data_IF_025909210272
#
_entry.id   IF_025909210272
#
_cell.length_a   1.000
_cell.length_b   1.000
_cell.length_c   1.000
_cell.angle_alpha   90.00
_cell.angle_beta   90.00
_cell.angle_gamma   90.00
#
_symmetry.space_group_name_H-M   'P 1'
#
loop_
_entity.id
_entity.type
_entity.pdbx_description
1 polymer ?
#
# COMPACT_ATOMS: atom_id res chain seq x y z
N UNK A 1 42.53 16.65 29.70
CA UNK A 1 42.00 14.79 30.22
C UNK A 1 41.26 14.25 28.71
N UNK A 2 40.50 14.52 28.21
CA UNK A 2 40.09 13.90 26.90
C UNK A 2 40.95 13.62 25.97
N UNK A 3 41.87 14.85 25.82
CA UNK A 3 42.79 14.60 25.04
C UNK A 3 43.97 13.48 25.02
N UNK A 4 44.47 13.35 26.03
CA UNK A 4 45.18 12.47 26.68
C UNK A 4 44.77 10.95 26.66
N UNK A 5 43.52 11.17 27.27
CA UNK A 5 43.24 9.60 26.97
C UNK A 5 42.92 8.85 25.66
N UNK A 6 42.64 9.66 24.98
CA UNK A 6 42.56 9.36 23.19
C UNK A 6 43.35 9.20 22.78
N UNK A 7 44.88 9.65 23.19
CA UNK A 7 46.17 9.56 22.09
C UNK A 7 47.20 8.26 23.00
N UNK A 8 46.53 7.98 24.26
CA UNK A 8 46.86 6.42 25.06
C UNK A 8 46.34 5.55 24.32
N UNK A 9 45.14 5.81 23.92
CA UNK A 9 44.22 4.43 23.40
C UNK A 9 44.59 4.49 21.73
N UNK A 10 44.82 5.48 21.37
CA UNK A 10 45.43 5.40 19.77
C UNK A 10 47.02 4.36 19.71
N UNK A 11 47.68 5.08 20.67
CA UNK A 11 48.70 4.08 21.54
C UNK A 11 48.76 2.46 21.18
N UNK A 12 48.14 2.39 22.42
CA UNK A 12 48.18 1.08 22.64
C UNK A 12 47.19 0.17 21.55
N UNK A 13 46.36 0.78 20.50
CA UNK A 13 45.94 0.21 19.09
C UNK A 13 47.13 0.17 17.70
N UNK A 14 47.64 0.96 18.14
CA UNK A 14 49.35 1.00 17.37
C UNK A 14 50.47 -0.49 17.48
N UNK A 15 50.63 -0.39 18.72
CA UNK A 15 51.29 -1.09 19.54
C UNK A 15 50.64 -2.85 19.21
N UNK A 16 48.94 -3.06 19.37
CA UNK A 16 48.55 -4.22 19.27
C UNK A 16 48.27 -4.57 17.90
N UNK A 17 48.04 -3.54 17.02
CA UNK A 17 47.93 -3.80 15.24
C UNK A 17 49.15 -4.20 14.69
N UNK A 18 50.67 -4.00 15.41
CA UNK A 18 52.35 -4.36 15.45
C UNK A 18 52.81 -5.76 15.41
N UNK A 19 51.87 -6.39 17.06
CA UNK A 19 52.14 -7.64 17.10
C UNK A 19 51.08 -8.53 16.82
N UNK A 20 49.78 -7.57 16.95
CA UNK A 20 48.64 -9.13 15.81
C UNK A 20 48.33 -8.46 15.20
N UNK A 21 48.22 -8.27 13.91
CA UNK A 21 47.70 -7.89 12.77
C UNK A 21 45.89 -8.45 12.83
N UNK A 22 45.90 -9.22 12.91
CA UNK A 22 44.77 -9.86 13.06
C UNK A 22 43.61 -9.45 13.44
N UNK A 23 43.96 -9.68 14.99
CA UNK A 23 43.03 -9.24 16.37
C UNK A 23 43.09 -7.91 16.08
N UNK A 24 43.86 -6.68 15.77
CA UNK A 24 43.99 -5.73 14.90
C UNK A 24 42.90 -5.52 14.00
N UNK A 25 43.00 -6.22 13.03
CA UNK A 25 41.99 -6.09 12.21
C UNK A 25 40.44 -6.07 12.56
N UNK A 26 40.14 -7.51 13.33
CA UNK A 26 39.05 -8.01 14.04
C UNK A 26 38.46 -6.89 14.94
N UNK A 27 39.37 -5.98 15.67
CA UNK A 27 38.69 -5.34 16.69
C UNK A 27 38.45 -3.79 15.87
N UNK A 28 39.09 -3.73 15.29
CA UNK A 28 38.54 -2.35 14.26
C UNK A 28 37.36 -2.88 13.07
N UNK A 29 36.58 -3.69 13.15
CA UNK A 29 35.71 -4.32 12.41
C UNK A 29 34.86 -4.12 13.12
N UNK A 30 34.62 -4.61 14.12
CA UNK A 30 33.59 -4.63 15.31
C UNK A 30 33.44 -3.45 16.18
N UNK A 31 34.33 -2.04 16.44
CA UNK A 31 34.37 -1.19 16.45
C UNK A 31 33.65 -0.58 15.46
N UNK A 32 33.95 -0.39 13.65
CA UNK A 32 33.37 -0.07 13.09
C UNK A 32 31.43 -0.60 12.81
N UNK A 33 31.66 -1.83 12.99
CA UNK A 33 29.86 -2.77 13.06
C UNK A 33 29.43 -1.83 14.39
N UNK A 34 29.90 -1.45 15.71
CA UNK A 34 29.25 -1.01 16.37
C UNK A 34 28.76 0.22 16.43
N UNK A 35 29.84 0.95 16.17
CA UNK A 35 29.32 2.37 15.50
C UNK A 35 28.21 2.53 14.36
N UNK A 36 28.00 1.57 13.79
CA UNK A 36 27.27 1.51 12.46
C UNK A 36 25.91 0.85 12.91
N UNK A 37 25.68 -0.11 13.81
CA UNK A 37 24.75 -0.50 14.08
C UNK A 37 24.09 0.73 15.10
N UNK A 38 24.90 1.52 16.08
CA UNK A 38 24.49 2.32 17.01
C UNK A 38 23.81 3.65 16.26
N UNK A 39 24.24 3.79 15.47
CA UNK A 39 24.20 4.79 14.00
C UNK A 39 22.85 4.63 13.55
N UNK A 40 22.84 3.30 13.07
CA UNK A 40 20.79 2.84 13.03
C UNK A 40 19.98 2.98 13.64
N UNK A 41 20.34 2.68 14.61
CA UNK A 41 19.49 2.96 15.76
C UNK A 41 18.94 4.33 16.33
N UNK A 42 19.89 4.91 16.32
CA UNK A 42 19.65 6.39 16.96
C UNK A 42 18.75 6.85 15.39
N UNK A 43 19.39 6.70 14.23
CA UNK A 43 18.45 7.87 13.05
C UNK A 43 17.13 7.05 13.32
N UNK A 44 16.42 5.82 13.60
CA UNK A 44 15.69 4.80 13.21
C UNK A 44 14.08 5.66 13.49
N UNK A 45 14.12 6.01 14.94
CA UNK A 45 12.59 6.48 15.26
C UNK A 45 12.96 8.39 14.85
N UNK A 46 14.09 8.89 14.23
CA UNK A 46 14.27 10.21 13.84
C UNK A 46 12.91 10.90 12.79
N UNK A 47 12.29 10.05 12.17
CA UNK A 47 11.21 10.51 11.46
C UNK A 47 10.15 10.73 12.12
N UNK A 48 9.87 9.59 13.03
CA UNK A 48 8.17 9.73 13.69
C UNK A 48 8.26 10.42 14.89
N UNK A 49 9.51 10.84 15.48
CA UNK A 49 9.85 11.88 16.56
C UNK A 49 9.85 13.40 16.16
N UNK A 50 9.90 13.37 14.91
CA UNK A 50 10.04 14.61 14.18
C UNK A 50 8.46 15.03 14.12
N UNK A 51 7.81 14.23 13.49
CA UNK A 51 6.27 14.18 12.91
C UNK A 51 5.51 14.39 14.69
N UNK A 52 5.85 13.40 15.50
CA UNK A 52 4.79 13.76 16.87
C UNK A 52 5.45 15.70 17.36
N UNK A 53 6.84 15.95 17.30
CA UNK A 53 7.11 17.76 17.50
C UNK A 53 6.81 18.70 16.63
N UNK A 54 6.76 18.16 15.46
CA UNK A 54 6.52 18.95 13.79
C UNK A 54 4.53 19.47 14.38
N UNK A 55 3.87 18.52 15.09
CA UNK A 55 1.92 18.45 14.70
C UNK A 55 1.73 18.91 16.24
N UNK A 56 2.89 19.20 17.17
CA UNK A 56 2.28 19.11 19.00
C UNK A 56 2.02 18.46 19.45
N UNK A 57 2.12 17.08 18.69
CA UNK A 57 1.11 15.95 19.88
C UNK A 57 1.85 15.42 20.66
N UNK A 58 1.43 15.42 22.08
CA UNK A 58 1.57 14.95 23.42
C UNK A 58 0.89 13.91 24.22
N UNK A 59 -0.24 14.23 23.45
CA UNK A 59 -1.73 12.63 24.26
C UNK A 59 -2.65 12.60 22.67
N UNK A 60 -3.36 11.68 22.53
CA UNK A 60 -4.32 11.53 21.71
C UNK A 60 -5.47 12.39 21.47
N UNK A 61 -5.90 13.47 22.88
CA UNK A 61 -6.54 14.13 22.40
C UNK A 61 -5.89 15.50 21.53
N UNK A 62 -5.03 15.24 21.35
CA UNK A 62 -4.12 16.53 20.33
C UNK A 62 -4.02 16.48 19.09
N UNK A 63 -5.03 14.84 19.11
CA UNK A 63 -4.89 14.30 17.61
C UNK A 63 -6.42 14.91 17.11
N UNK A 64 -7.49 14.93 17.97
CA UNK A 64 -8.86 14.78 17.55
C UNK A 64 -9.23 16.06 16.32
N UNK A 65 -8.65 16.59 16.09
CA UNK A 65 -8.64 17.85 14.84
C UNK A 65 -7.25 17.74 14.02
N UNK A 66 -6.65 16.43 13.93
CA UNK A 66 -5.66 16.32 12.85
C UNK A 66 -6.96 16.66 11.54
N UNK A 67 -6.30 17.25 10.98
CA UNK A 67 -6.36 17.09 9.03
C UNK A 67 -6.40 16.54 8.29
N UNK A 68 -7.01 15.97 7.22
CA UNK A 68 -6.86 15.15 6.33
C UNK A 68 -5.27 15.74 5.50
N UNK A 69 -5.00 16.81 5.70
CA UNK A 69 -3.64 17.22 4.85
C UNK A 69 -2.59 16.27 6.06
N UNK A 70 -2.84 16.46 7.37
CA UNK A 70 -1.72 16.27 8.13
C UNK A 70 -2.09 15.06 7.90
N UNK A 71 -3.09 14.41 8.28
CA UNK A 71 -2.64 12.67 7.86
C UNK A 71 -2.71 11.93 6.99
N UNK A 72 -2.60 12.44 5.57
CA UNK A 72 -2.12 12.22 4.52
C UNK A 72 -0.44 12.19 4.36
N UNK A 73 0.17 13.59 5.43
CA UNK A 73 2.05 13.86 5.02
C UNK A 73 1.86 12.60 5.93
N UNK A 74 1.66 12.46 7.20
CA UNK A 74 1.53 10.84 8.13
C UNK A 74 2.00 9.83 7.34
N UNK A 75 0.73 9.30 6.56
CA UNK A 75 0.52 8.19 5.81
C UNK A 75 1.92 8.21 4.55
N UNK A 76 2.15 9.25 4.49
CA UNK A 76 3.19 9.30 2.93
C UNK A 76 4.37 9.09 3.78
N UNK A 77 4.75 9.63 4.64
CA UNK A 77 5.83 9.22 5.80
C UNK A 77 6.01 7.81 6.04
N UNK A 78 4.96 7.02 6.24
CA UNK A 78 4.82 5.03 6.59
C UNK A 78 4.71 4.74 4.97
N UNK A 79 4.35 5.27 3.92
CA UNK A 79 4.09 4.54 2.14
C UNK A 79 5.26 4.81 1.42
N UNK A 80 5.87 5.87 2.08
CA UNK A 80 6.82 6.01 0.63
C UNK A 80 8.58 6.09 1.64
N UNK A 81 8.38 6.27 2.87
CA UNK A 81 9.75 6.19 3.52
C UNK A 81 9.99 5.14 4.43
N UNK A 82 9.04 4.91 5.32
CA UNK A 82 9.13 3.95 6.26
C UNK A 82 8.75 2.32 5.86
N UNK A 83 7.74 2.33 5.50
CA UNK A 83 7.56 0.90 5.12
C UNK A 83 6.75 0.38 3.51
N UNK A 84 7.64 1.32 2.84
CA UNK A 84 7.16 1.01 1.49
C UNK A 84 6.59 0.13 0.18
N UNK A 85 7.73 -0.98 0.73
CA UNK A 85 7.21 -2.21 0.11
C UNK A 85 5.59 -3.57 1.29
N UNK A 86 5.70 -2.96 2.04
CA UNK A 86 4.99 -3.59 3.04
C UNK A 86 3.72 -3.03 2.55
N UNK A 87 3.77 -1.72 2.90
CA UNK A 87 2.40 -0.71 2.50
C UNK A 87 1.84 -0.90 1.23
N UNK A 88 2.59 -0.99 0.33
CA UNK A 88 1.75 -1.16 -1.31
C UNK A 88 1.73 -2.38 -1.54
N UNK A 89 2.07 -3.45 -0.75
CA UNK A 89 1.51 -5.30 -1.00
C UNK A 89 0.50 -5.05 -0.24
N UNK A 90 0.38 -4.75 1.23
CA UNK A 90 -0.34 -4.58 1.41
C UNK A 90 -1.74 -4.37 1.07
N UNK A 91 -1.80 -3.03 0.52
CA UNK A 91 -2.80 -2.36 -0.46
C UNK A 91 -3.31 -3.62 -1.74
N UNK A 92 -2.34 -4.04 -2.45
CA UNK A 92 -2.73 -5.05 -3.04
C UNK A 92 -3.40 -6.19 -3.11
N UNK A 93 -2.59 -6.66 -1.82
CA UNK A 93 -3.72 -7.64 -0.60
C UNK A 93 -4.95 -7.23 -0.04
N UNK A 94 -5.54 -6.16 0.05
CA UNK A 94 -6.43 -5.36 0.70
C UNK A 94 -7.54 -6.09 -0.71
N UNK A 95 -6.98 -5.55 -2.09
CA UNK A 95 -8.06 -5.55 -2.82
C UNK A 95 -8.00 -7.62 -3.20
N UNK A 96 -7.63 -8.58 -3.08
CA UNK A 96 -7.22 -9.42 -3.14
C UNK A 96 -8.39 -10.23 -1.91
N UNK A 97 -8.06 -9.54 -1.23
CA UNK A 97 -8.77 -10.05 0.20
C UNK A 97 -10.61 -9.81 -0.27
N UNK A 98 -11.03 -8.78 -0.68
CA UNK A 98 -12.17 -8.40 -1.25
C UNK A 98 -13.02 -9.58 -1.71
N UNK A 99 -12.06 -10.32 -2.65
CA UNK A 99 -12.43 -11.43 -3.83
C UNK A 99 -13.02 -12.46 -3.11
N UNK A 100 -12.78 -12.71 -1.74
CA UNK A 100 -13.46 -14.00 -0.73
C UNK A 100 -14.68 -13.60 -0.38
N UNK A 101 -15.62 -12.48 -0.88
CA UNK A 101 -16.77 -12.10 -0.69
C UNK A 101 -17.23 -12.44 -1.87
N UNK A 102 -18.94 -13.56 -1.74
CA UNK A 102 -19.12 -13.68 -3.02
C UNK A 102 -20.01 -12.33 -3.54
N UNK A 103 -20.44 -11.57 -2.83
CA UNK A 103 -21.09 -10.67 -3.71
C UNK A 103 -20.15 -10.12 -4.26
N UNK A 104 -18.67 -9.50 -4.10
CA UNK A 104 -18.28 -8.76 -5.00
C UNK A 104 -17.40 -10.00 -5.58
N UNK A 105 -16.99 -11.00 -5.70
CA UNK A 105 -16.43 -11.72 -6.49
C UNK A 105 -16.87 -12.46 -7.56
N UNK A 106 -18.45 -12.50 -7.10
CA UNK A 106 -19.51 -12.62 -8.57
C UNK A 106 -19.20 -11.65 -9.74
N UNK A 107 -19.30 -10.23 -9.33
CA UNK A 107 -19.73 -8.98 -9.96
C UNK A 107 -18.34 -8.76 -10.91
N UNK A 108 -16.99 -9.47 -10.63
CA UNK A 108 -15.68 -9.51 -11.19
C UNK A 108 -15.72 -10.46 -12.10
N UNK A 109 -16.58 -12.01 -11.89
CA UNK A 109 -16.56 -12.81 -12.95
C UNK A 109 -17.76 -12.31 -13.66
N UNK A 110 -18.76 -11.83 -13.54
CA UNK A 110 -19.25 -11.30 -14.71
C UNK A 110 -18.90 -10.41 -15.27
N UNK A 111 -18.47 -9.34 -15.17
CA UNK A 111 -17.76 -7.97 -15.96
C UNK A 111 -16.58 -8.72 -16.76
N UNK A 112 -15.42 -10.02 -16.53
CA UNK A 112 -14.49 -10.41 -16.97
C UNK A 112 -13.11 -9.53 -16.81
N UNK A 113 -13.60 -8.57 -15.43
CA UNK A 113 -12.56 -7.60 -15.85
C UNK A 113 -11.27 -8.15 -14.58
N UNK A 114 -11.21 -9.41 -13.53
CA UNK A 114 -10.69 -10.08 -12.80
C UNK A 114 -10.52 -11.66 -12.67
N UNK A 115 -11.47 -12.10 -13.84
CA UNK A 115 -11.87 -13.61 -14.21
C UNK A 115 -11.52 -13.83 -16.04
N UNK A 116 -10.66 -13.04 -16.53
CA UNK A 116 -9.96 -13.86 -17.83
C UNK A 116 -8.48 -12.92 -18.11
N UNK A 117 -7.46 -13.73 -18.29
CA UNK A 117 -6.47 -13.40 -18.40
C UNK A 117 -6.10 -12.12 -19.22
N UNK A 118 -6.85 -12.09 -20.33
CA UNK A 118 -6.58 -10.92 -21.18
C UNK A 118 -7.41 -9.12 -20.19
N UNK A 119 -7.62 -9.91 -19.65
CA UNK A 119 -8.62 -8.25 -18.72
C UNK A 119 -7.85 -8.11 -17.39
N UNK A 120 -7.38 -9.10 -16.89
CA UNK A 120 -7.12 -9.16 -15.42
C UNK A 120 -6.08 -8.22 -15.25
N UNK A 121 -4.59 -8.09 -16.06
CA UNK A 121 -3.64 -7.64 -15.99
C UNK A 121 -4.10 -5.78 -16.25
N UNK A 122 -4.76 -5.55 -17.18
CA UNK A 122 -5.18 -3.93 -16.85
C UNK A 122 -5.62 -3.34 -16.23
N UNK A 123 -6.69 -4.55 -15.65
CA UNK A 123 -7.56 -4.06 -14.30
C UNK A 123 -7.10 -4.02 -13.06
N UNK A 124 -5.53 -4.74 -13.25
CA UNK A 124 -4.64 -4.55 -11.69
C UNK A 124 -4.60 -2.96 -12.16
N UNK A 125 -3.57 -2.60 -13.32
CA UNK A 125 -2.66 -1.27 -13.60
C UNK A 125 -3.56 -0.40 -13.36
N UNK A 126 -5.27 -0.49 -14.14
CA UNK A 126 -5.94 0.50 -13.67
C UNK A 126 -6.20 1.03 -12.31
N UNK A 127 -6.58 -0.16 -11.47
CA UNK A 127 -6.34 -0.09 -10.39
C UNK A 127 -5.80 0.27 -9.66
N UNK A 128 -4.50 0.28 -9.98
CA UNK A 128 -3.36 0.82 -9.31
C UNK A 128 -3.38 2.53 -9.60
N UNK A 129 -3.48 3.02 -10.65
CA UNK A 129 -3.96 4.32 -10.85
C UNK A 129 -4.58 4.92 -10.46
N UNK A 130 -5.87 4.97 -10.12
CA UNK A 130 -6.90 5.59 -9.70
C UNK A 130 -6.47 5.32 -7.79
N UNK A 131 -6.06 4.42 -7.43
CA UNK A 131 -5.73 4.72 -6.40
C UNK A 131 -4.35 5.15 -5.69
N UNK A 132 -3.15 5.17 -6.58
CA UNK A 132 -2.00 5.98 -6.58
C UNK A 132 -2.36 7.56 -6.80
N UNK A 133 -3.56 8.01 -7.33
CA UNK A 133 -3.94 9.25 -7.83
C UNK A 133 -4.40 10.12 -6.12
N UNK A 134 -5.40 9.17 -5.70
CA UNK A 134 -5.76 10.19 -4.12
C UNK A 134 -4.93 9.33 -2.95
N UNK A 135 -4.23 8.19 -3.28
CA UNK A 135 -3.43 8.15 -2.34
C UNK A 135 -2.31 9.00 -1.98
N UNK A 136 -1.74 9.02 -3.05
CA UNK A 136 -0.21 9.73 -3.54
C UNK A 136 0.05 11.02 -3.45
N UNK A 137 -1.39 11.83 -3.63
CA UNK A 137 -1.13 13.49 -4.08
C UNK A 137 -1.84 13.90 -2.77
N UNK A 138 -1.93 15.76 -2.23
CA UNK A 138 -2.49 15.84 -1.65
C UNK A 138 -4.30 16.02 -1.61
N UNK A 139 -4.83 15.72 -0.26
CA UNK A 139 -6.17 15.48 -0.17
C UNK A 139 -7.03 16.52 -1.01
N UNK A 140 -6.60 17.86 -0.85
CA UNK A 140 -7.33 19.14 -1.82
C UNK A 140 -6.74 19.07 -3.39
N UNK A 141 -5.71 18.05 -3.72
CA UNK A 141 -5.19 18.74 -4.72
C UNK A 141 -5.84 18.14 -6.24
N UNK A 142 -5.97 18.81 -7.10
CA UNK A 142 -6.45 18.30 -8.42
C UNK A 142 -6.41 16.68 -8.82
N UNK A 143 -5.22 16.20 -8.54
CA UNK A 143 -4.66 14.90 -8.90
C UNK A 143 -5.71 14.27 -7.85
N UNK A 144 -5.94 14.35 -7.02
CA UNK A 144 -6.61 13.64 -5.75
C UNK A 144 -8.17 13.21 -5.95
N UNK A 145 -8.43 14.58 -6.28
CA UNK A 145 -10.00 14.78 -6.90
C UNK A 145 -10.18 13.98 -8.25
N UNK A 146 -9.62 14.31 -9.15
CA UNK A 146 -9.56 13.35 -10.32
C UNK A 146 -9.38 11.66 -9.97
N UNK A 147 -9.10 11.39 -9.22
CA UNK A 147 -8.86 9.74 -9.15
C UNK A 147 -10.23 9.47 -8.35
N UNK A 148 -10.47 10.12 -7.28
CA UNK A 148 -11.66 9.79 -7.02
C UNK A 148 -12.86 10.02 -7.74
N UNK A 149 -13.19 10.95 -8.36
CA UNK A 149 -14.15 11.34 -8.96
C UNK A 149 -14.13 10.16 -10.51
N UNK A 150 -13.27 9.55 -10.74
CA UNK A 150 -13.06 8.78 -11.59
C UNK A 150 -13.36 7.19 -11.22
N UNK A 151 -13.15 7.23 -9.59
CA UNK A 151 -13.56 5.43 -8.65
C UNK A 151 -15.10 5.92 -9.19
N UNK A 152 -15.73 6.65 -8.57
CA UNK A 152 -16.80 7.25 -8.37
C UNK A 152 -17.54 7.18 -9.33
N UNK A 153 -17.46 7.37 -10.81
CA UNK A 153 -17.84 7.48 -11.98
C UNK A 153 -18.02 6.22 -12.27
N UNK A 154 -17.19 5.16 -12.19
CA UNK A 154 -17.16 3.85 -12.44
C UNK A 154 -17.89 2.74 -11.45
N UNK A 155 -17.95 3.28 -9.88
CA UNK A 155 -18.83 2.57 -9.36
C UNK A 155 -20.36 2.55 -9.30
N UNK A 156 -20.64 4.16 -9.50
CA UNK A 156 -21.83 4.69 -9.47
C UNK A 156 -22.72 3.75 -10.47
N UNK A 157 -22.23 2.97 -11.58
CA UNK A 157 -23.14 2.27 -13.11
C UNK A 157 -23.59 1.02 -12.15
N UNK A 158 -22.40 0.78 -11.62
CA UNK A 158 -22.89 -0.77 -10.38
C UNK A 158 -23.64 -0.62 -9.00
N UNK A 159 -23.55 0.49 -8.97
CA UNK A 159 -24.37 1.00 -7.42
C UNK A 159 -25.82 1.28 -8.24
N UNK A 160 -26.33 2.22 -9.40
CA UNK A 160 -27.25 2.20 -9.33
C UNK A 160 -28.11 1.09 -10.34
N UNK A 161 -27.55 -0.10 -10.28
CA UNK A 161 -27.49 -1.19 -10.63
C UNK A 161 -27.67 -2.27 -9.32
N UNK A 162 -27.67 -1.80 -8.72
CA UNK A 162 -28.18 -2.92 -7.53
C UNK A 162 -26.79 -3.75 -7.01
N UNK A 163 -25.56 -3.80 -7.64
CA UNK A 163 -24.41 -4.67 -7.66
C UNK A 163 -23.61 -4.85 -6.91
N UNK A 164 -23.42 -3.38 -6.64
CA UNK A 164 -22.79 -3.36 -5.30
C UNK A 164 -23.33 -2.12 -4.27
N UNK A 165 -23.13 -2.75 -3.15
CA UNK A 165 -24.28 -2.42 -2.01
C UNK A 165 -23.54 -1.34 -1.05
N UNK A 166 -23.85 -0.60 -0.14
CA UNK A 166 -23.12 -0.01 0.77
C UNK A 166 -22.20 -0.41 1.90
N UNK A 167 -22.21 -1.79 1.83
CA UNK A 167 -21.49 -2.96 2.73
C UNK A 167 -20.27 -3.32 1.99
N UNK A 168 -20.87 -3.78 0.57
CA UNK A 168 -18.79 -4.04 -0.07
C UNK A 168 -18.08 -2.42 -0.31
N UNK A 169 -18.73 -1.57 0.04
CA UNK A 169 -17.79 -0.03 -0.44
C UNK A 169 -17.41 -0.26 0.84
N UNK A 170 -17.95 -0.09 2.55
CA UNK A 170 -17.63 0.32 3.52
C UNK A 170 -16.46 -1.62 3.84
N UNK A 171 -16.88 -2.17 3.37
CA UNK A 171 -16.08 -3.15 3.94
C UNK A 171 -14.80 -3.06 2.60
N UNK A 172 -14.80 -2.77 1.62
CA UNK A 172 -13.91 -2.54 0.98
C UNK A 172 -12.61 -0.92 1.29
N UNK A 173 -13.25 -0.46 1.55
CA UNK A 173 -12.60 0.85 2.26
C UNK A 173 -12.12 0.32 3.75
N UNK A 174 -12.75 -0.43 4.69
CA UNK A 174 -12.02 -0.83 5.71
C UNK A 174 -10.46 -1.37 5.82
N UNK A 175 -10.61 -2.69 4.79
CA UNK A 175 -9.42 -2.95 4.02
C UNK A 175 -8.22 -2.14 3.51
N UNK A 176 -8.41 -1.13 2.59
CA UNK A 176 -7.34 -0.23 2.54
C UNK A 176 -6.47 0.75 3.86
N UNK A 177 -7.58 0.90 4.73
CA UNK A 177 -7.29 1.11 5.81
C UNK A 177 -6.91 0.37 7.38
N UNK A 178 -6.92 -0.92 7.31
CA UNK A 178 -6.49 -2.08 8.05
C UNK A 178 -5.36 -3.14 7.37
N UNK A 179 -5.25 -3.44 6.31
CA UNK A 179 -4.60 -4.04 6.15
C UNK A 179 -3.39 -3.72 5.95
N UNK A 180 -2.73 -2.21 5.34
CA UNK A 180 -1.80 -1.71 6.21
C UNK A 180 -0.89 -1.80 7.02
N UNK A 181 -1.94 -1.31 8.29
CA UNK A 181 -1.43 -1.74 9.71
C UNK A 181 -1.10 -2.94 10.00
N UNK A 182 -1.86 -4.19 9.93
CA UNK A 182 -1.84 -5.48 10.18
C UNK A 182 -0.52 -6.10 9.93
N UNK A 183 -0.28 -5.66 7.95
CA UNK A 183 0.76 -6.15 7.72
C UNK A 183 1.90 -5.69 8.03
N UNK A 184 2.37 -4.23 8.48
CA UNK A 184 3.13 -3.52 8.91
C UNK A 184 3.67 -3.84 10.17
N UNK A 185 2.46 -4.27 11.16
CA UNK A 185 2.44 -5.24 12.74
C UNK A 185 3.02 -6.41 12.47
N UNK A 186 2.88 -7.14 11.29
CA UNK A 186 3.10 -8.18 11.36
C UNK A 186 4.43 -8.77 10.68
N UNK A 187 5.10 -7.86 9.53
CA UNK A 187 5.91 -7.94 9.01
C UNK A 187 7.25 -6.70 8.88
N UNK A 188 7.04 -6.06 9.39
CA UNK A 188 8.24 -4.57 9.61
C UNK A 188 8.60 -4.55 10.98
N UNK A 189 9.78 -3.68 11.02
CA UNK A 189 10.61 -3.92 12.32
C UNK A 189 9.60 -3.34 13.48
N UNK A 190 9.06 -2.28 13.28
CA UNK A 190 7.73 -1.67 14.37
C UNK A 190 6.29 -1.81 13.46
N UNK A 191 5.34 -1.65 14.96
CA UNK A 191 4.15 -1.17 14.43
C UNK A 191 3.86 0.10 13.80
N UNK A 192 2.80 0.45 13.73
CA UNK A 192 2.49 1.81 13.64
C UNK A 192 1.84 2.08 15.17
N UNK A 193 2.92 3.87 15.34
CA UNK A 193 2.16 4.24 16.37
C UNK A 193 0.80 4.90 16.58
N UNK A 194 0.45 5.30 17.44
CA UNK A 194 -0.74 6.09 17.27
C UNK A 194 -1.25 7.18 16.59
N UNK A 195 -0.48 8.13 16.44
CA UNK A 195 -0.13 8.79 15.49
C UNK A 195 -0.51 8.24 14.09
N UNK A 196 0.29 7.63 13.39
CA UNK A 196 0.35 6.85 12.34
C UNK A 196 -1.09 6.33 12.43
N UNK A 197 -1.58 5.93 13.68
CA UNK A 197 -2.58 4.91 13.21
C UNK A 197 -4.07 5.97 13.28
N UNK A 198 -4.33 7.30 14.23
CA UNK A 198 -4.94 8.20 14.10
C UNK A 198 -5.10 9.10 12.61
N UNK A 199 -3.80 8.70 12.01
CA UNK A 199 -3.95 8.95 10.65
C UNK A 199 -4.54 8.79 9.75
N UNK A 200 -4.14 7.07 9.82
CA UNK A 200 -4.95 5.93 8.93
C UNK A 200 -6.35 6.10 9.37
N UNK A 201 -7.05 6.49 10.08
CA UNK A 201 -8.59 6.71 10.41
C UNK A 201 -8.96 7.76 9.61
N UNK A 202 -8.21 9.27 10.21
CA UNK A 202 -8.53 10.52 9.55
C UNK A 202 -8.47 10.60 8.05
N UNK A 203 -7.45 9.93 7.06
CA UNK A 203 -7.14 9.98 5.79
C UNK A 203 -8.12 9.10 5.13
N UNK A 204 -8.38 7.89 5.60
CA UNK A 204 -9.55 7.08 4.78
C UNK A 204 -10.74 7.40 5.20
N UNK A 205 -11.31 7.70 6.67
CA UNK A 205 -12.53 8.32 6.64
C UNK A 205 -13.07 9.50 5.67
N UNK A 206 -12.09 10.48 5.27
CA UNK A 206 -11.90 11.17 4.54
C UNK A 206 -12.17 11.05 3.44
N UNK A 207 -11.74 9.63 2.62
CA UNK A 207 -11.50 8.90 1.68
C UNK A 207 -13.17 8.53 1.47
N UNK A 208 -14.22 7.74 2.26
CA UNK A 208 -15.09 7.37 2.09
C UNK A 208 -16.05 7.69 2.49
N UNK A 209 -16.09 9.42 2.67
CA UNK A 209 -17.31 10.60 2.65
C UNK A 209 -17.01 11.04 1.26
N UNK A 210 -15.64 10.78 0.48
CA UNK A 210 -15.73 11.23 -0.46
C UNK A 210 -16.13 10.41 -1.36
N UNK A 211 -16.44 8.96 -1.28
CA UNK A 211 -17.07 8.10 -2.26
C UNK A 211 -18.19 7.99 -1.50
N UNK A 212 -18.70 8.92 -0.96
CA UNK A 212 -20.84 8.93 -0.41
C UNK A 212 -20.84 7.66 0.35
N UNK A 213 -19.37 6.38 0.79
CA UNK A 213 -20.08 5.62 1.80
C UNK A 213 -21.14 6.26 3.13
N UNK A 214 -22.08 5.23 3.79
CA UNK A 214 -22.94 6.05 4.30
C UNK A 214 -22.23 5.00 5.77
N UNK A 215 -22.37 5.71 7.03
CA UNK A 215 -22.01 4.58 8.28
C UNK A 215 -22.87 4.21 8.98
N UNK A 216 -24.34 5.35 9.18
CA UNK A 216 -25.51 5.10 9.97
C UNK A 216 -26.19 3.52 10.18
N UNK A 217 -26.09 3.32 11.27
CA UNK A 217 -26.26 1.69 11.32
C UNK A 217 -25.33 0.49 10.98
N UNK A 218 -24.36 1.31 11.20
CA UNK A 218 -22.81 -0.06 10.44
C UNK A 218 -22.06 0.59 11.68
N UNK A 219 -21.66 2.05 12.02
CA UNK A 219 -20.70 2.42 13.00
C UNK A 219 -21.51 3.31 13.87
N UNK A 220 -21.21 2.96 15.35
CA UNK A 220 -22.01 3.18 16.19
C UNK A 220 -21.70 5.21 16.38
N UNK A 221 -20.40 6.06 16.10
CA UNK A 221 -20.46 6.93 15.83
C UNK A 221 -20.71 7.86 14.74
N UNK A 222 -21.34 6.96 14.00
CA UNK A 222 -22.15 7.67 12.38
C UNK A 222 -23.53 8.52 13.25
N UNK A 223 -23.88 8.31 14.08
CA UNK A 223 -25.39 8.79 14.84
C UNK A 223 -24.89 10.11 16.20
N UNK A 224 -23.43 9.61 16.75
CA UNK A 224 -23.38 10.62 17.68
C UNK A 224 -21.70 11.27 17.71
N UNK A 225 -21.12 11.36 16.99
CA UNK A 225 -20.03 11.59 16.09
C UNK A 225 -18.71 10.61 16.65
N UNK A 226 -17.61 10.98 16.01
CA UNK A 226 -15.97 10.20 16.48
C UNK A 226 -15.27 11.37 17.11
N UNK A 227 -14.80 10.83 18.09
CA UNK A 227 -13.56 11.95 18.80
C UNK A 227 -12.30 12.47 17.94
N UNK A 228 -11.99 11.30 17.52
CA UNK A 228 -10.62 11.16 16.67
C UNK A 228 -10.66 9.99 15.38
N UNK A 229 -9.55 10.07 14.40
CA UNK A 229 -9.56 8.94 13.68
C UNK A 229 -9.36 7.71 14.49
N UNK A 230 -8.88 7.51 15.33
CA UNK A 230 -8.44 6.25 16.13
C UNK A 230 -9.74 5.35 16.64
N UNK A 231 -11.20 6.17 17.13
CA UNK A 231 -11.91 5.65 17.51
C UNK A 231 -13.22 5.29 16.13
N UNK A 232 -13.04 6.05 15.17
CA UNK A 232 -13.63 5.14 13.94
C UNK A 232 -13.07 3.92 13.42
N UNK A 233 -11.39 4.03 13.69
CA UNK A 233 -10.68 3.05 13.11
C UNK A 233 -11.15 1.81 13.56
N UNK A 234 -10.82 1.74 14.93
CA UNK A 234 -11.68 0.82 16.19
C UNK A 234 -13.01 0.07 15.52
N UNK A 235 -14.01 1.03 15.48
CA UNK A 235 -14.99 0.70 14.88
C UNK A 235 -15.24 0.22 13.23
N UNK A 236 -14.53 0.82 12.73
CA UNK A 236 -14.94 0.09 11.27
C UNK A 236 -13.54 -1.37 11.31
N UNK A 237 -12.81 -1.16 12.59
CA UNK A 237 -12.09 -2.28 12.51
C UNK A 237 -13.01 -4.19 13.06
N UNK A 238 -13.97 -3.26 13.78
CA UNK A 238 -14.97 -4.53 14.45
C UNK A 238 -16.27 -4.78 13.53
N UNK A 239 -16.75 -4.04 13.20
CA UNK A 239 -17.59 -3.88 11.94
C UNK A 239 -17.00 -4.86 10.71
N UNK A 240 -15.73 -4.90 10.02
CA UNK A 240 -15.42 -5.40 9.25
C UNK A 240 -14.90 -6.83 9.23
N UNK A 241 -14.64 -7.54 10.86
CA UNK A 241 -14.43 -8.61 11.17
C UNK A 241 -15.73 -9.43 11.55
N UNK A 242 -16.85 -8.59 11.80
CA UNK A 242 -18.23 -9.43 11.72
C UNK A 242 -19.06 -9.44 10.12
N UNK A 243 -18.55 -8.72 9.43
CA UNK A 243 -18.86 -8.42 7.86
C UNK A 243 -17.79 -9.91 7.13
N UNK A 244 -17.06 -10.10 7.38
CA UNK A 244 -16.42 -10.89 7.01
C UNK A 244 -16.75 -12.49 7.88
N UNK A 245 -17.41 -12.41 8.94
CA UNK A 245 -18.28 -13.19 9.73
C UNK A 245 -19.14 -14.05 8.95
N UNK A 246 -20.03 -13.30 8.15
CA UNK A 246 -21.13 -13.19 8.00
C UNK A 246 -21.14 -13.77 6.48
N UNK A 247 -19.95 -12.68 5.10
CA UNK A 247 -19.97 -12.89 4.27
C UNK A 247 -18.64 -13.68 3.74
N UNK A 248 -17.74 -13.72 4.26
CA UNK A 248 -16.76 -14.25 3.84
C UNK A 248 -16.61 -15.84 3.63
N UNK A 249 -17.11 -16.41 2.33
CA UNK A 249 -17.78 -18.00 2.49
C UNK A 249 -17.21 -18.25 1.34
N UNK A 250 -16.78 -20.19 1.15
CA UNK A 250 -16.36 -20.65 0.17
C UNK A 250 -17.27 -20.39 -0.94
N UNK A 251 -17.31 -20.30 -2.31
CA UNK A 251 -18.14 -19.76 -3.29
C UNK A 251 -16.83 -20.12 -4.71
N UNK A 252 -17.23 -20.57 -5.58
CA UNK A 252 -16.35 -20.83 -7.07
C UNK A 252 -16.26 -18.98 -7.30
N UNK A 253 -16.68 -18.61 -7.57
CA UNK A 253 -16.59 -17.09 -8.46
C UNK A 253 -15.47 -16.25 -7.15
N UNK A 254 -15.06 -17.31 -5.98
CA UNK A 254 -13.93 -16.50 -5.36
C UNK A 254 -13.04 -16.89 -5.63
N UNK A 255 -12.61 -18.31 -6.31
CA UNK A 255 -11.63 -18.96 -6.66
C UNK A 255 -11.43 -18.70 -7.88
N UNK A 256 -12.39 -18.25 -8.74
CA UNK A 256 -11.73 -17.87 -9.89
C UNK A 256 -11.35 -16.98 -9.99
N UNK A 257 -11.18 -15.36 -9.47
CA UNK A 257 -10.77 -14.36 -9.22
C UNK A 257 -9.73 -14.52 -8.42
N UNK A 258 -9.26 -15.38 -7.53
CA UNK A 258 -7.89 -15.38 -6.71
C UNK A 258 -7.02 -16.52 -7.82
N UNK A 259 -7.63 -17.27 -8.39
CA UNK A 259 -6.50 -17.59 -9.47
C UNK A 259 -6.03 -17.05 -10.55
N UNK A 260 -6.81 -16.54 -11.26
CA UNK A 260 -5.70 -15.00 -12.27
C UNK A 260 -5.28 -14.04 -11.09
N UNK A 261 -5.74 -13.93 -10.20
CA UNK A 261 -4.58 -13.00 -9.56
C UNK A 261 -3.62 -13.78 -9.21
N UNK A 262 -3.51 -14.47 -8.81
CA UNK A 262 -2.04 -15.40 -8.24
C UNK A 262 -1.73 -15.39 -9.85
N UNK A 263 -2.00 -16.06 -11.12
CA UNK A 263 -1.57 -16.26 -12.13
C UNK A 263 -0.76 -14.57 -12.58
N UNK A 264 -1.51 -13.68 -12.47
CA UNK A 264 -0.44 -11.79 -12.19
C UNK A 264 0.51 -12.52 -11.23
N UNK A 265 0.48 -12.65 -9.63
CA UNK A 265 1.37 -12.81 -8.92
C UNK A 265 2.45 -13.40 -9.37
N UNK A 266 2.52 -14.30 -10.23
CA UNK A 266 3.58 -15.86 -10.55
C UNK A 266 3.93 -15.63 -11.74
N UNK A 267 3.92 -14.07 -12.54
CA UNK A 267 3.85 -13.63 -14.10
C UNK A 267 4.97 -14.09 -14.47
N UNK A 268 5.75 -13.54 -13.43
CA UNK A 268 7.23 -13.41 -13.72
C UNK A 268 8.03 -14.34 -13.05
N UNK A 269 7.50 -15.44 -13.04
CA UNK A 269 8.36 -16.67 -12.46
C UNK A 269 8.29 -17.75 -13.18
N UNK A 270 9.41 -18.90 -13.30
CA UNK A 270 9.60 -19.86 -13.77
C UNK A 270 8.27 -20.80 -13.29
N UNK A 271 7.38 -21.47 -14.53
CA UNK A 271 6.68 -22.48 -14.19
C UNK A 271 6.87 -23.37 -13.23
N UNK A 272 8.48 -24.39 -12.91
CA UNK A 272 8.64 -24.88 -12.09
C UNK A 272 8.31 -24.59 -11.17
N UNK A 273 8.45 -23.01 -10.64
CA UNK A 273 8.02 -22.19 -9.22
C UNK A 273 6.81 -22.02 -9.02
N UNK A 274 5.61 -22.31 -9.54
CA UNK A 274 4.40 -21.95 -9.59
C UNK A 274 3.97 -22.75 -8.04
N UNK A 275 4.12 -24.13 -8.39
CA UNK A 275 3.52 -24.71 -6.91
C UNK A 275 4.04 -24.09 -5.58
N UNK A 276 5.21 -24.08 -5.76
CA UNK A 276 6.18 -23.30 -4.04
C UNK A 276 5.58 -22.16 -3.88
N UNK A 277 5.14 -21.28 -5.23
CA UNK A 277 4.58 -19.91 -4.85
C UNK A 277 3.84 -19.76 -4.30
N UNK A 278 2.64 -20.71 -4.65
CA UNK A 278 0.74 -20.94 -4.57
C UNK A 278 1.05 -21.22 -2.67
N UNK A 279 1.85 -22.24 -2.77
CA UNK A 279 2.07 -22.31 -1.10
C UNK A 279 2.83 -20.88 -0.34
N UNK A 280 3.51 -20.39 -0.89
CA UNK A 280 4.34 -18.74 -0.17
C UNK A 280 2.62 -17.94 -0.32
N UNK A 281 2.35 -17.40 -1.13
CA UNK A 281 0.86 -16.37 -1.19
C UNK A 281 -0.20 -17.25 -0.53
N UNK A 282 -0.31 -18.63 -0.20
CA UNK A 282 -1.13 -18.77 0.79
C UNK A 282 -1.20 -18.67 2.26
N UNK A 283 0.17 -18.50 2.32
CA UNK A 283 0.94 -18.12 4.01
C UNK A 283 0.86 -17.29 4.09
N UNK A 284 0.38 -16.28 3.62
CA UNK A 284 -0.05 -14.66 3.21
C UNK A 284 -1.48 -14.41 3.72
N UNK A 285 -2.77 -15.28 3.43
CA UNK A 285 -3.57 -15.44 3.47
C UNK A 285 -4.08 -16.03 5.27
N UNK A 286 -4.99 -15.28 5.52
CA UNK A 286 -5.79 -15.92 6.68
C UNK A 286 -6.50 -16.72 6.58
N UNK A 287 -7.21 -17.94 7.41
CA UNK A 287 -7.58 -18.80 7.09
C UNK A 287 -8.85 -19.04 7.18
N UNK A 288 -9.60 -17.95 7.40
CA UNK A 288 -10.80 -17.55 6.65
C UNK A 288 -11.21 -16.80 4.91
N UNK A 289 -10.07 -16.34 4.32
CA UNK A 289 -9.71 -15.72 3.52
C UNK A 289 -9.50 -17.17 2.52
N UNK A 290 -8.52 -17.66 2.91
CA UNK A 290 -8.41 -19.03 2.28
C UNK A 290 -9.25 -19.77 2.21
N UNK A 291 -10.26 -20.30 3.00
CA UNK A 291 -11.75 -21.36 2.77
C UNK A 291 -12.56 -20.52 1.87
N UNK A 292 -12.72 -19.57 2.32
CA UNK A 292 -13.88 -18.73 1.05
C UNK A 292 -12.91 -18.88 -0.39
N UNK A 293 -12.05 -19.16 -0.51
CA UNK A 293 -10.77 -19.19 -1.95
C UNK A 293 -11.39 -20.53 -1.97
N UNK A 294 -10.70 -21.34 -1.43
CA UNK A 294 -10.90 -23.23 -1.59
C UNK A 294 -9.86 -23.19 -1.38
N UNK A 295 -8.94 -22.59 -1.26
CA UNK A 295 -7.82 -23.43 -0.97
C UNK A 295 -6.90 -24.21 0.14
N UNK A 296 -6.10 -25.00 -0.04
CA UNK A 296 -5.69 -25.92 0.86
C UNK A 296 -4.81 -25.23 1.45
N UNK A 297 -4.74 -25.39 3.20
CA UNK A 297 -3.94 -24.84 4.16
C UNK A 297 -2.47 -25.08 3.78
N UNK A 298 -1.63 -24.15 3.65
CA UNK A 298 -0.32 -24.18 3.58
C UNK A 298 0.99 -25.16 4.18
N UNK A 299 1.67 -26.10 4.15
CA UNK A 299 2.01 -26.85 5.14
C UNK A 299 2.61 -25.90 5.98
N UNK A 300 2.92 -26.71 7.15
CA UNK A 300 3.72 -25.85 8.50
C UNK A 300 4.93 -25.10 8.56
N UNK A 301 5.65 -26.12 7.76
CA UNK A 301 7.24 -26.12 6.95
C UNK A 301 7.24 -24.59 6.38
N UNK A 302 6.21 -24.54 5.04
CA UNK A 302 6.71 -22.99 4.50
C UNK A 302 5.78 -22.07 5.43
N UNK A 303 4.95 -21.76 6.35
CA UNK A 303 4.41 -20.88 7.58
C UNK A 303 5.50 -20.22 8.25
N UNK A 304 6.40 -21.19 8.88
CA UNK A 304 7.78 -21.29 9.29
C UNK A 304 8.98 -20.42 8.73
N UNK A 305 9.20 -21.07 7.58
CA UNK A 305 9.92 -20.23 6.26
C UNK A 305 9.54 -19.00 5.87
N UNK A 306 8.47 -18.67 5.70
CA UNK A 306 7.81 -17.26 5.18
C UNK A 306 8.21 -16.19 6.31
N UNK A 307 7.52 -16.68 7.63
CA UNK A 307 7.48 -16.08 8.68
C UNK A 307 9.07 -16.11 9.29
N UNK A 308 10.16 -16.89 9.37
CA UNK A 308 12.14 -16.63 9.36
C UNK A 308 12.31 -15.51 8.54
N UNK A 309 12.01 -15.34 7.24
CA UNK A 309 12.58 -14.78 6.28
C UNK A 309 11.82 -13.54 6.63
N UNK A 310 11.10 -13.46 6.52
CA UNK A 310 9.61 -11.65 7.11
C UNK A 310 10.48 -11.19 8.29
N UNK A 311 11.06 -12.09 9.35
CA UNK A 311 11.53 -12.10 10.91
C UNK A 311 12.80 -11.24 10.35
N UNK A 312 13.80 -12.01 9.65
CA UNK A 312 15.12 -11.77 9.59
C UNK A 312 14.86 -10.24 8.20
N UNK A 313 14.39 -10.20 7.34
CA UNK A 313 14.06 -9.31 6.97
C UNK A 313 13.87 -7.74 8.00
N UNK A 314 12.84 -7.73 8.65
CA UNK A 314 12.70 -7.09 9.62
C UNK A 314 13.27 -6.83 10.68
N UNK A 315 14.95 -7.56 11.30
CA UNK A 315 15.43 -7.31 11.83
C UNK A 315 16.71 -6.65 11.37
N UNK A 316 17.30 -6.99 10.04
CA UNK A 316 17.62 -6.82 9.48
C UNK A 316 17.89 -5.31 9.02
N UNK A 317 16.41 -4.76 8.38
CA UNK A 317 15.97 -3.63 8.58
C UNK A 317 16.46 -2.57 9.88
N UNK A 318 15.65 -3.19 11.02
CA UNK A 318 15.81 -2.52 12.25
C UNK A 318 17.43 -1.99 12.61
N UNK A 319 18.28 -3.00 12.43
CA UNK A 319 19.64 -2.79 13.21
C UNK A 319 20.61 -2.51 11.98
N UNK A 320 20.71 -2.43 10.87
CA UNK A 320 21.94 -2.67 9.67
C UNK A 320 20.98 -1.89 8.30
N UNK A 321 20.52 -1.61 8.51
CA UNK A 321 19.84 -0.75 7.39
C UNK A 321 19.69 1.06 7.46
N UNK A 322 20.35 2.07 6.94
CA UNK A 322 19.62 3.46 7.02
C UNK A 322 18.37 4.09 7.03
N UNK A 323 17.72 4.80 7.67
CA UNK A 323 16.49 5.47 7.52
C UNK A 323 16.29 6.10 5.91
N UNK A 324 15.49 5.72 5.26
CA UNK A 324 15.57 5.83 3.94
C UNK A 324 15.80 7.84 3.95
N UNK A 325 16.28 8.56 3.40
CA UNK A 325 16.54 10.10 3.09
C UNK A 325 15.36 10.35 1.76
N UNK A 326 14.34 11.30 1.81
CA UNK A 326 13.93 11.61 0.92
C UNK A 326 13.86 11.87 -0.20
N UNK A 327 15.03 11.59 -0.87
CA UNK A 327 15.31 11.78 -2.39
C UNK A 327 15.14 9.85 -2.64
N UNK A 328 15.36 9.17 -1.49
CA UNK A 328 15.17 8.00 -1.99
C UNK A 328 13.38 7.26 -1.73
N UNK A 329 12.87 8.50 -1.59
CA UNK A 329 11.29 8.02 -1.29
C UNK A 329 10.58 7.43 -2.34
N UNK A 330 9.89 6.36 -1.67
CA UNK A 330 9.50 5.15 -3.02
C UNK A 330 8.11 5.42 -3.03
N UNK A 331 8.02 6.60 -4.69
CA UNK A 331 6.88 6.94 -5.69
C UNK A 331 6.67 6.30 -6.68
N UNK A 332 5.28 5.20 -6.63
CA UNK A 332 5.33 4.34 -8.09
C UNK A 332 4.59 5.41 -9.03
N UNK A 333 3.97 6.46 -9.07
CA UNK A 333 3.13 7.99 -9.99
C UNK A 333 3.72 8.53 -10.23
N UNK A 334 4.23 8.97 -11.92
CA UNK A 334 5.20 10.27 -11.62
C UNK A 334 3.99 11.43 -11.81
N UNK A 335 4.96 12.92 -11.84
CA UNK A 335 3.96 14.14 -11.85
C UNK A 335 3.58 14.08 -13.79
N UNK A 336 2.62 14.67 -13.79
CA UNK A 336 2.23 14.80 -15.60
C UNK A 336 3.03 15.58 -15.97
N UNK A 337 3.09 14.68 -17.44
CA UNK A 337 4.22 15.40 -18.47
C UNK A 337 3.76 16.73 -19.06
N UNK A 338 4.13 17.06 -20.00
CA UNK A 338 4.18 17.57 -21.05
C UNK A 338 2.19 17.77 -21.65
N UNK A 339 2.20 16.79 -21.35
CA UNK A 339 0.61 16.30 -22.16
C UNK A 339 -0.20 15.58 -21.11
N UNK A 340 -0.36 15.79 -20.42
CA UNK A 340 -1.61 15.84 -18.83
C UNK A 340 -1.09 14.29 -18.60
N UNK A 341 -0.31 13.35 -19.23
CA UNK A 341 -0.36 11.99 -18.65
C UNK A 341 1.15 11.64 -17.59
N UNK A 342 0.51 10.56 -16.91
CA UNK A 342 0.98 10.05 -15.69
C UNK A 342 1.69 8.49 -16.13
N UNK A 343 2.53 8.22 -15.46
CA UNK A 343 3.70 6.93 -15.75
C UNK A 343 3.54 6.22 -14.49
N UNK A 344 3.76 4.78 -14.47
CA UNK A 344 4.30 4.62 -13.40
C UNK A 344 6.24 4.33 -13.62
N UNK A 345 6.34 4.31 -12.63
CA UNK A 345 7.78 4.21 -12.81
C UNK A 345 8.61 3.12 -12.66
N UNK A 346 8.03 1.69 -11.91
CA UNK A 346 8.35 0.46 -11.97
C UNK A 346 7.10 -0.47 -12.79
N UNK A 347 7.41 -1.88 -13.56
CA UNK A 347 6.45 -2.43 -13.19
C UNK A 347 6.74 -3.84 -12.14
N UNK A 348 5.60 -4.74 -12.21
CA UNK A 348 6.23 -5.94 -10.99
C UNK A 348 5.82 -7.14 -12.02
N UNK A 349 4.56 -7.17 -12.92
CA UNK A 349 4.25 -7.96 -13.79
C UNK A 349 4.01 -7.35 -15.49
N UNK A 350 3.51 -6.92 -15.73
CA UNK A 350 3.00 -6.91 -16.78
C UNK A 350 3.25 -5.09 -17.03
N UNK A 351 3.59 -4.71 -18.06
CA UNK A 351 4.48 -3.17 -18.19
C UNK A 351 3.34 -2.04 -19.01
N UNK A 352 2.17 -2.03 -18.20
CA UNK A 352 1.32 -1.29 -18.70
C UNK A 352 1.71 -0.04 -17.50
N UNK A 353 1.16 1.22 -18.65
CA UNK A 353 1.49 2.43 -18.23
C UNK A 353 2.87 3.21 -17.96
N UNK A 354 3.64 2.15 -18.13
CA UNK A 354 5.67 2.42 -17.91
C UNK A 354 5.92 2.86 -19.63
N UNK A 355 6.63 3.94 -18.99
CA UNK A 355 7.65 4.61 -20.14
C UNK A 355 8.81 3.93 -20.64
N UNK A 356 8.93 3.52 -21.75
CA UNK A 356 10.69 2.38 -21.86
C UNK A 356 11.73 3.24 -21.51
N UNK A 357 12.05 3.71 -20.56
CA UNK A 357 13.76 4.23 -20.11
C UNK A 357 14.26 3.25 -20.39
N UNK A 358 15.73 3.93 -20.72
CA UNK A 358 17.17 2.87 -20.56
C UNK A 358 16.87 1.77 -19.34
N UNK A 359 16.54 2.39 -18.10
CA UNK A 359 16.17 1.07 -17.28
C UNK A 359 15.35 0.72 -16.76
N UNK A 360 14.24 1.04 -17.46
CA UNK A 360 13.28 0.04 -17.65
C UNK A 360 12.83 -0.92 -18.63
N UNK A 361 13.80 -0.60 -19.75
CA UNK A 361 13.94 -1.64 -21.06
C UNK A 361 15.27 -2.52 -21.15
N UNK A 362 16.04 -2.42 -20.45
CA UNK A 362 17.78 -3.16 -19.79
C UNK A 362 18.15 -3.44 -18.50
N UNK A 363 17.28 -2.84 -17.51
CA UNK A 363 17.67 -2.92 -15.93
C UNK A 363 17.53 -4.71 -15.65
N UNK A 364 17.95 -4.87 -14.34
CA UNK A 364 17.92 -6.35 -14.05
C UNK A 364 16.59 -6.67 -14.30
N UNK A 365 15.16 -6.28 -13.95
CA UNK A 365 13.65 -6.81 -13.98
C UNK A 365 13.59 -7.11 -15.45
N UNK A 366 14.36 -5.88 -16.67
CA UNK A 366 13.64 -6.48 -17.73
C UNK A 366 14.52 -7.18 -18.46
N UNK A 367 15.91 -7.60 -17.99
CA UNK A 367 16.78 -8.55 -18.18
C UNK A 367 16.09 -10.00 -17.65
N UNK A 368 15.41 -10.27 -16.51
CA UNK A 368 14.54 -10.93 -15.93
C UNK A 368 13.20 -11.75 -16.91
N UNK A 369 12.71 -10.62 -16.90
CA UNK A 369 11.29 -11.19 -18.18
C UNK A 369 11.65 -11.22 -19.46
N UNK A 370 12.95 -10.92 -20.15
CA UNK A 370 13.53 -11.36 -21.32
C UNK A 370 13.59 -12.59 -21.63
N UNK A 371 14.57 -12.98 -20.29
CA UNK A 371 14.84 -14.35 -20.04
C UNK A 371 13.78 -15.46 -20.06
N UNK A 372 12.78 -14.78 -19.57
CA UNK A 372 11.70 -15.33 -19.19
C UNK A 372 10.39 -15.37 -20.56
N UNK A 373 10.89 -14.67 -21.89
CA UNK A 373 10.20 -14.31 -22.57
C UNK A 373 8.76 -13.53 -22.81
N UNK A 374 9.10 -12.72 -21.41
CA UNK A 374 7.55 -12.14 -21.09
C UNK A 374 8.01 -10.27 -21.62
N UNK A 375 6.78 -9.82 -22.08
CA UNK A 375 7.35 -8.54 -22.68
C UNK A 375 8.19 -7.37 -22.00
N UNK A 376 8.81 -6.66 -22.38
CA UNK A 376 9.08 -5.03 -21.52
C UNK A 376 8.67 -4.33 -22.27
N UNK A 377 8.54 -2.92 -21.46
CA UNK A 377 7.83 -1.74 -21.51
C UNK A 377 8.36 -1.38 -23.09
N UNK A 378 7.37 -0.71 -23.96
CA UNK A 378 7.43 -0.67 -25.05
C UNK A 378 7.50 -1.82 -26.26
N UNK A 379 7.17 -3.12 -26.11
CA UNK A 379 7.68 -4.20 -26.96
C UNK A 379 6.47 -4.61 -27.65
N UNK A 380 4.67 -4.00 -27.04
CA UNK A 380 3.49 -3.85 -27.32
C UNK A 380 3.07 -2.74 -26.87
N UNK A 381 3.21 -1.50 -27.99
CA UNK A 381 2.51 -0.19 -27.42
C UNK A 381 1.24 0.06 -27.22
N UNK A 382 0.23 -0.37 -28.15
CA UNK A 382 -0.99 -0.52 -28.14
C UNK A 382 -1.63 -1.35 -26.95
N UNK A 383 -0.99 -2.04 -26.35
CA UNK A 383 -1.81 -2.90 -25.48
C UNK A 383 -1.07 -2.26 -23.94
N UNK A 384 0.29 -1.87 -23.72
CA UNK A 384 0.17 -2.05 -22.64
C UNK A 384 0.79 0.04 -22.24
N UNK A 385 0.53 0.54 -23.65
CA UNK A 385 0.09 2.15 -23.01
C UNK A 385 1.16 2.85 -22.85
N UNK A 386 2.70 2.86 -23.51
CA UNK A 386 3.54 3.41 -22.43
C UNK A 386 3.55 5.13 -22.30
N UNK A 387 2.67 5.36 -23.37
CA UNK A 387 2.60 6.73 -23.34
C UNK A 387 1.72 7.47 -22.00
N UNK A 388 1.38 6.57 -20.72
CA UNK A 388 1.02 6.69 -19.61
C UNK A 388 -0.58 6.74 -19.77
N UNK A 389 -1.10 7.33 -18.72
CA UNK A 389 -3.00 7.61 -18.17
C UNK A 389 -2.92 9.03 -18.29
N UNK A 390 -3.49 9.14 -18.65
CA UNK A 390 -4.95 10.87 -18.11
C UNK A 390 -6.02 9.80 -17.21
N UNK A 391 -6.44 9.98 -15.81
CA UNK A 391 -7.06 9.72 -14.83
C UNK A 391 -8.53 9.81 -15.47
N UNK A 392 -9.32 10.69 -15.99
CA UNK A 392 -10.32 10.50 -16.69
C UNK A 392 -10.56 9.33 -17.68
N UNK A 393 -9.41 8.96 -18.51
CA UNK A 393 -9.50 7.45 -19.57
C UNK A 393 -9.61 6.11 -18.74
N UNK A 394 -8.77 6.19 -17.60
CA UNK A 394 -8.28 4.81 -16.90
C UNK A 394 -9.93 3.94 -16.51
N UNK A 395 -9.83 2.94 -16.50
CA UNK A 395 -10.99 1.99 -16.20
C UNK A 395 -11.07 1.23 -17.86
N UNK A 396 -12.24 0.11 -18.10
CA UNK A 396 -12.45 -0.31 -18.76
C UNK A 396 -12.79 -0.07 -20.34
N UNK A 397 -12.36 -1.04 -21.13
CA UNK A 397 -12.46 0.31 -22.53
C UNK A 397 -14.26 0.78 -22.85
N UNK A 398 -14.91 -0.37 -22.61
CA UNK A 398 -16.65 0.74 -22.31
C UNK A 398 -16.82 1.97 -21.72
N UNK A 399 -16.20 1.98 -20.58
CA UNK A 399 -16.31 3.59 -20.14
C UNK A 399 -15.40 4.73 -20.80
N UNK A 400 -14.82 4.50 -21.16
CA UNK A 400 -13.37 4.96 -22.35
C UNK A 400 -14.12 6.70 -22.95
N UNK A 401 -14.23 7.80 -22.50
CA UNK A 401 -14.68 8.61 -22.92
C UNK A 401 -16.40 9.16 -22.87
N UNK A 402 -16.33 8.84 -21.62
CA UNK A 402 -17.57 8.48 -21.07
C UNK A 402 -18.08 8.68 -19.75
N UNK A 403 -18.55 9.88 -19.68
CA UNK A 403 -19.19 10.12 -17.83
C UNK A 403 -18.82 11.23 -17.73
N UNK A 404 -18.22 12.13 -18.22
CA UNK A 404 -17.76 13.67 -18.37
C UNK A 404 -18.46 14.36 -17.69
N UNK A 405 -19.48 14.29 -17.93
CA UNK A 405 -21.00 15.42 -17.18
C UNK A 405 -20.75 15.07 -15.57
N UNK A 406 -20.71 13.41 -15.45
CA UNK A 406 -20.73 13.15 -13.59
C UNK A 406 -19.40 13.42 -13.11
N UNK A 407 -18.32 12.94 -14.19
CA UNK A 407 -16.77 13.55 -13.39
C UNK A 407 -16.88 15.21 -12.67
N UNK A 408 -16.76 16.02 -14.09
CA UNK A 408 -16.85 17.77 -13.56
C UNK A 408 -17.92 17.80 -12.42
N UNK A 409 -19.21 17.16 -12.13
CA UNK A 409 -19.94 17.70 -11.11
C UNK A 409 -19.57 16.94 -9.72
N UNK A 410 -18.74 15.63 -10.00
CA UNK A 410 -18.64 15.10 -8.71
C UNK A 410 -16.87 15.61 -8.33
N UNK A 411 -16.01 16.02 -8.96
CA UNK A 411 -14.90 17.13 -9.21
C UNK A 411 -15.26 18.14 -8.13
N UNK A 412 -16.55 19.12 -8.80
CA UNK A 412 -16.93 20.08 -7.97
C UNK A 412 -17.69 19.82 -6.40
N UNK A 413 -18.28 18.58 -6.35
CA UNK A 413 -18.50 18.41 -4.75
C UNK A 413 -17.10 18.25 -4.40
N UNK A 414 -16.42 17.69 -4.61
CA UNK A 414 -14.94 16.86 -4.02
C UNK A 414 -13.87 18.50 -3.71
N UNK A 415 -14.07 19.39 -4.01
CA UNK A 415 -13.38 20.42 -4.03
C UNK A 415 -13.65 21.16 -2.93
N UNK A 416 -15.22 21.31 -2.85
CA UNK A 416 -15.68 21.88 -1.53
C UNK A 416 -15.99 21.05 -0.41
N UNK A 417 -16.15 19.90 -0.49
CA UNK A 417 -15.57 19.17 0.25
C UNK A 417 -14.38 18.54 1.27
N UNK A 418 -13.51 17.66 0.15
CA UNK A 418 -12.17 17.70 0.57
C UNK A 418 -11.37 18.48 0.58
N UNK A 419 -11.26 20.03 1.54
CA UNK A 419 -10.42 21.16 1.25
C UNK A 419 -8.97 21.14 2.18
N UNK A 420 -9.05 19.49 2.95
CA UNK A 420 -7.74 19.88 3.28
C UNK A 420 -7.71 19.93 5.04
N UNK A 421 -9.11 19.56 5.66
CA UNK A 421 -9.50 19.91 6.88
C UNK A 421 -9.58 18.35 7.32
N UNK A 422 -10.09 18.76 8.80
CA UNK A 422 -10.66 17.67 9.38
C UNK A 422 -11.96 17.13 9.55
N UNK A 423 -11.91 15.44 8.77
CA UNK A 423 -13.06 14.97 8.82
C UNK A 423 -14.25 14.84 9.93
N UNK A 424 -13.66 15.47 11.02
CA UNK A 424 -14.36 14.79 12.65
C UNK A 424 -14.51 15.83 13.01
N UNK A 425 -14.67 17.26 12.45
CA UNK A 425 -15.27 18.73 12.67
C UNK A 425 -16.32 18.78 12.31
N UNK A 426 -17.41 18.16 12.36
CA UNK A 426 -18.98 18.45 12.20
C UNK A 426 -19.43 19.24 12.78
N UNK A 427 -19.80 20.25 12.78
CA UNK A 427 -20.42 21.39 13.16
C UNK A 427 -21.96 20.80 13.39
N UNK A 428 -22.54 20.72 15.15
CA UNK A 428 -23.27 20.73 14.78
C UNK A 428 -24.88 21.71 14.55
N UNK A 429 -25.02 21.43 12.64
CA UNK A 429 -26.15 22.23 12.65
C UNK A 429 -27.82 21.66 13.07
#
# INVERSE_FOLDING_TARGET
MATTIVSGWLQSLSRTAAHNPVTARVTALAVVLGLYTATCRALRFRRIKGLYKKLGVKTRADMAKMTDREAWEIQEAVGHLEFPVIFEKSLGFALFKTYGIPSISRLLVQTKQLSTPEYAGKRYADTGCLIGEFIANEPSSQRAQEGLARMNYLHSHYQRAGKISNDDMLYTLSLFCLEPMRWVGRYEWREFSELERCAMGVFWKSVGDAMRIEYAGSLPGAETGWKDGIQWLEEIEQWSSEYEEKHMMPHRDNKQTADETLAILLYSMPKSLHGPGLKIVTCLMDDRLRTAMMYPAPPPSYMKFVKGLLNLRAFVLRNFSLPRPDFLAVCNITDRDASGRSHFRYYDAMPFYVKPTLWNRWGPEALWQRLLGLPVPGDSPELYMPEGFRTEEVGPATFKGKGATFYEKDKERLSQMRTGGCPFTHVIS
#
